data_IF_807627188930
#
_entry.id   IF_807627188930
#
_cell.length_a   1.000
_cell.length_b   1.000
_cell.length_c   1.000
_cell.angle_alpha   90.00
_cell.angle_beta   90.00
_cell.angle_gamma   90.00
#
_symmetry.space_group_name_H-M   'P 1'
#
loop_
_entity.id
_entity.type
_entity.pdbx_description
1 polymer ?
#
# COMPACT_ATOMS: atom_id res chain seq x y z
N UNK A 1 -19.10 -40.82 -1.98
CA UNK A 1 -19.29 -39.87 -1.61
C UNK A 1 -17.78 -39.30 -1.59
N UNK A 2 -17.99 -38.38 -2.56
CA UNK A 2 -16.35 -37.71 -3.22
C UNK A 2 -16.29 -36.77 -2.54
N UNK A 3 -15.45 -36.93 -0.98
CA UNK A 3 -14.62 -35.78 -0.08
C UNK A 3 -13.85 -35.26 -0.88
N UNK A 4 -14.24 -34.18 -1.80
CA UNK A 4 -12.45 -33.50 -2.01
C UNK A 4 -11.91 -32.90 -0.61
N UNK A 5 -10.33 -32.77 -0.57
CA UNK A 5 -9.75 -32.68 0.45
C UNK A 5 -10.26 -31.22 0.78
N UNK A 6 -10.39 -30.55 1.67
CA UNK A 6 -10.58 -29.88 2.38
C UNK A 6 -9.54 -28.47 2.03
N UNK A 7 -10.30 -27.14 0.93
CA UNK A 7 -8.96 -26.84 0.07
C UNK A 7 -8.45 -25.65 1.42
N UNK A 8 -7.43 -25.30 0.89
CA UNK A 8 -6.82 -23.97 1.56
C UNK A 8 -7.67 -22.44 1.87
N UNK A 9 -7.51 -21.61 3.05
CA UNK A 9 -8.36 -20.63 3.01
C UNK A 9 -9.65 -20.60 2.26
N UNK A 10 -10.18 -21.58 2.68
CA UNK A 10 -11.68 -21.97 2.77
C UNK A 10 -12.90 -21.62 3.72
N UNK A 11 -12.17 -21.19 4.65
CA UNK A 11 -13.01 -21.13 6.16
C UNK A 11 -12.33 -20.25 7.32
N UNK A 12 -13.15 -18.95 7.72
CA UNK A 12 -12.24 -17.94 8.02
C UNK A 12 -12.01 -18.57 9.73
N UNK A 13 -12.48 -19.50 9.71
CA UNK A 13 -11.93 -19.82 11.16
C UNK A 13 -11.34 -20.77 11.94
N UNK A 14 -11.10 -21.84 10.90
CA UNK A 14 -10.19 -23.73 10.68
C UNK A 14 -9.29 -23.38 9.53
N UNK A 15 -8.67 -23.84 9.63
CA UNK A 15 -7.10 -24.35 8.06
C UNK A 15 -8.18 -25.17 7.45
N UNK A 16 -7.58 -25.86 6.58
CA UNK A 16 -7.80 -27.22 5.65
C UNK A 16 -7.74 -28.68 6.45
N UNK A 17 -6.94 -27.85 8.10
CA UNK A 17 -6.33 -29.32 8.43
C UNK A 17 -7.39 -29.34 9.60
N UNK A 18 -8.09 -28.12 10.27
CA UNK A 18 -9.08 -28.41 11.25
C UNK A 18 -8.50 -27.70 12.52
N UNK A 19 -7.72 -26.76 12.02
CA UNK A 19 -6.54 -25.97 13.49
C UNK A 19 -7.22 -24.77 13.24
N UNK A 20 -7.14 -24.19 14.30
CA UNK A 20 -7.51 -22.56 14.52
C UNK A 20 -7.36 -21.87 14.08
N UNK A 21 -7.41 -20.94 13.04
CA UNK A 21 -6.50 -20.49 12.22
C UNK A 21 -6.61 -18.85 12.71
N UNK A 22 -5.24 -18.15 12.71
CA UNK A 22 -4.61 -17.10 13.03
C UNK A 22 -5.52 -15.85 12.85
N UNK A 23 -5.65 -14.67 13.76
CA UNK A 23 -6.36 -13.45 13.52
C UNK A 23 -5.12 -12.25 14.17
N UNK A 24 -5.98 -11.19 13.92
CA UNK A 24 -4.90 -10.39 14.45
C UNK A 24 -5.89 -9.12 14.65
N UNK A 25 -5.26 -8.78 15.98
CA UNK A 25 -6.71 -7.82 16.74
C UNK A 25 -5.99 -6.38 16.30
N UNK A 26 -7.08 -5.37 16.19
CA UNK A 26 -7.09 -4.29 15.66
C UNK A 26 -6.57 -3.83 17.01
N UNK A 27 -5.24 -2.94 17.43
CA UNK A 27 -4.26 -2.43 18.38
C UNK A 27 -4.77 -0.44 18.17
N UNK A 28 -4.56 0.11 17.37
CA UNK A 28 -4.86 1.53 16.96
C UNK A 28 -4.22 1.79 15.87
N UNK A 29 -5.34 3.02 15.35
CA UNK A 29 -4.98 3.32 13.34
C UNK A 29 -3.92 4.37 13.84
N UNK A 30 -2.98 3.73 12.96
CA UNK A 30 -1.63 5.07 12.50
C UNK A 30 -1.88 5.00 10.94
N UNK A 31 -2.08 4.05 10.15
CA UNK A 31 -2.12 4.47 8.76
C UNK A 31 -3.83 4.44 8.01
N UNK A 32 -4.24 5.42 7.88
CA UNK A 32 -5.76 4.70 6.82
C UNK A 32 -5.19 5.14 5.46
N UNK A 33 -5.20 4.09 4.95
CA UNK A 33 -5.25 4.14 3.30
C UNK A 33 -6.61 4.52 2.86
N UNK A 34 -6.65 5.28 1.47
CA UNK A 34 -7.42 5.64 0.54
C UNK A 34 -6.66 5.15 -0.61
N UNK A 35 -7.66 4.05 -0.89
CA UNK A 35 -8.12 4.12 -2.81
C UNK A 35 -8.59 4.96 -3.62
N UNK A 36 -7.68 5.52 -4.56
CA UNK A 36 -8.18 6.06 -5.41
C UNK A 36 -8.75 5.81 -6.37
N UNK A 37 -9.09 4.52 -6.92
CA UNK A 37 -9.53 3.76 -8.17
C UNK A 37 -8.69 2.86 -8.47
N UNK A 38 -9.04 2.24 -9.64
CA UNK A 38 -8.24 1.23 -9.17
C UNK A 38 -7.23 1.11 -11.36
N UNK A 39 -8.24 2.57 -11.47
CA UNK A 39 -7.89 3.02 -13.13
C UNK A 39 -6.00 3.17 -12.83
N UNK A 40 -5.18 2.96 -14.14
CA UNK A 40 -3.95 3.26 -14.47
C UNK A 40 -3.51 3.31 -15.40
N UNK A 41 -2.23 4.41 -15.65
CA UNK A 41 -1.74 4.36 -17.40
C UNK A 41 -1.00 3.60 -17.76
N UNK A 42 -0.76 2.47 -16.84
CA UNK A 42 0.12 1.15 -17.23
C UNK A 42 -0.34 0.07 -16.52
N UNK A 43 -0.47 -1.23 -17.21
CA UNK A 43 -0.74 -2.90 -16.47
C UNK A 43 0.51 -3.13 -16.31
N UNK A 44 1.18 -3.44 -15.08
CA UNK A 44 2.24 -4.26 -14.33
C UNK A 44 1.63 -5.72 -14.51
N UNK A 45 2.92 -6.70 -14.92
CA UNK A 45 2.46 -7.71 -14.65
C UNK A 45 2.10 -8.10 -13.06
N UNK A 46 2.59 -8.30 -12.39
CA UNK A 46 2.38 -8.56 -10.91
C UNK A 46 2.13 -7.53 -10.01
N UNK A 47 0.80 -6.43 -10.41
CA UNK A 47 0.21 -5.77 -9.87
C UNK A 47 -0.97 -6.32 -9.19
N UNK A 48 -0.19 -5.71 -7.18
CA UNK A 48 -0.80 -6.17 -6.17
C UNK A 48 -2.74 -6.37 -6.22
N UNK A 49 -3.29 -5.08 -7.29
CA UNK A 49 -5.19 -4.97 -7.18
C UNK A 49 -5.04 -4.65 -8.50
N UNK A 50 -4.15 -5.90 -9.72
CA UNK A 50 -4.71 -5.76 -11.09
C UNK A 50 -4.96 -4.49 -11.41
N UNK A 51 -4.50 -3.22 -10.97
CA UNK A 51 -5.23 -2.04 -11.92
C UNK A 51 -4.41 -2.23 -13.36
N UNK A 52 -4.98 -0.99 -14.46
CA UNK A 52 -4.96 -1.68 -15.75
C UNK A 52 -5.80 -0.24 -16.06
N UNK A 53 -5.26 0.24 -17.64
CA UNK A 53 -5.62 1.52 -18.12
C UNK A 53 -7.80 1.39 -18.01
N UNK A 54 -7.57 0.07 -18.70
CA UNK A 54 -9.48 -0.49 -18.03
C UNK A 54 -9.86 -1.07 -16.84
N UNK A 55 -9.12 -0.89 -15.88
CA UNK A 55 -9.39 -1.72 -14.98
C UNK A 55 -10.01 -0.57 -13.80
N UNK A 56 -11.52 -0.79 -13.91
CA UNK A 56 -12.60 0.28 -13.18
C UNK A 56 -13.34 -0.55 -12.21
N UNK A 57 -13.26 -1.45 -11.17
CA UNK A 57 -14.19 -2.00 -10.45
C UNK A 57 -14.16 -1.18 -9.28
N UNK A 58 -13.08 -0.97 -8.74
CA UNK A 58 -12.91 0.26 -7.45
C UNK A 58 -12.92 1.77 -8.33
N UNK A 59 -13.88 2.44 -8.27
CA UNK A 59 -14.45 3.71 -8.81
C UNK A 59 -13.16 4.81 -7.79
N UNK A 60 -13.36 5.62 -8.48
CA UNK A 60 -12.79 7.14 -7.75
C UNK A 60 -13.61 7.55 -6.69
N UNK A 61 -12.59 7.64 -5.65
CA UNK A 61 -13.47 8.57 -4.74
C UNK A 61 -13.25 9.66 -4.79
N UNK A 62 -14.45 10.37 -4.42
CA UNK A 62 -14.26 11.62 -4.87
C UNK A 62 -13.84 12.45 -3.30
N UNK A 63 -13.77 13.75 -3.30
CA UNK A 63 -12.63 14.18 -1.89
C UNK A 63 -13.51 14.27 -0.64
N UNK A 64 -14.83 14.82 -1.53
CA UNK A 64 -16.06 14.91 -0.37
C UNK A 64 -16.24 13.82 0.39
N UNK A 65 -15.77 12.23 -0.02
CA UNK A 65 -16.25 10.50 0.64
C UNK A 65 -15.15 10.88 1.21
N UNK A 66 -13.59 10.86 0.90
CA UNK A 66 -12.45 11.35 1.18
C UNK A 66 -12.87 11.82 2.73
N UNK A 67 -12.87 12.88 2.28
CA UNK A 67 -13.75 14.17 3.56
C UNK A 67 -13.86 13.63 4.91
N UNK A 68 -14.93 12.47 4.90
CA UNK A 68 -15.94 12.17 5.55
C UNK A 68 -14.56 10.97 6.56
N UNK A 69 -13.99 10.28 6.09
CA UNK A 69 -13.20 9.39 6.46
C UNK A 69 -11.95 10.36 7.35
N UNK A 70 -11.59 11.31 6.67
CA UNK A 70 -10.83 12.16 7.60
C UNK A 70 -10.85 12.75 9.05
N UNK A 71 -13.01 12.66 9.16
CA UNK A 71 -13.23 13.34 10.03
C UNK A 71 -13.73 12.51 11.05
N UNK A 72 -14.09 11.17 10.48
CA UNK A 72 -13.77 9.54 10.98
C UNK A 72 -12.31 9.68 12.01
N UNK A 73 -11.19 10.07 11.65
CA UNK A 73 -10.00 9.46 11.37
C UNK A 73 -9.67 10.70 13.09
N UNK A 74 -10.31 11.96 12.73
CA UNK A 74 -10.04 12.49 13.64
C UNK A 74 -10.66 12.33 15.75
N UNK A 75 -11.99 11.81 15.06
CA UNK A 75 -13.01 11.71 16.31
C UNK A 75 -12.24 10.18 16.75
N UNK A 76 -11.71 9.34 16.31
CA UNK A 76 -10.89 7.88 16.27
C UNK A 76 -9.79 8.44 17.39
N UNK A 77 -9.49 9.60 16.66
CA UNK A 77 -7.66 9.79 17.72
C UNK A 77 -8.01 10.30 19.05
N UNK A 78 -9.20 11.49 19.46
CA UNK A 78 -9.96 11.99 19.94
C UNK A 78 -10.04 10.95 21.13
N UNK A 79 -10.94 10.00 20.92
CA UNK A 79 -11.24 9.01 21.46
C UNK A 79 -10.56 8.35 22.18
N UNK A 80 -9.60 7.69 21.68
CA UNK A 80 -8.78 6.57 21.64
C UNK A 80 -7.41 7.60 22.54
N UNK A 81 -7.00 8.77 22.71
CA UNK A 81 -5.90 9.69 23.45
C UNK A 81 -4.70 9.44 22.51
N UNK A 82 -5.10 8.42 20.89
CA UNK A 82 -3.57 8.42 20.04
C UNK A 82 -3.76 10.10 18.91
N UNK A 83 -2.43 9.91 18.35
CA UNK A 83 -2.38 10.73 17.45
C UNK A 83 -3.27 10.83 16.25
N UNK A 84 -2.97 11.97 14.93
CA UNK A 84 -3.76 11.22 13.94
C UNK A 84 -3.01 10.58 13.59
N UNK A 85 -3.72 9.99 12.60
CA UNK A 85 -3.18 8.60 11.64
C UNK A 85 -2.38 9.42 10.63
N UNK A 86 -1.62 8.68 10.01
CA UNK A 86 -0.99 8.56 8.73
C UNK A 86 -1.85 8.69 7.44
N UNK A 87 -2.40 9.30 6.64
CA UNK A 87 -3.15 9.68 5.66
C UNK A 87 -2.19 8.14 4.39
N UNK A 88 -2.40 7.52 3.77
CA UNK A 88 -2.36 6.95 2.46
C UNK A 88 -2.80 6.49 1.58
N UNK A 89 -2.68 7.28 0.47
CA UNK A 89 -2.87 7.01 -1.26
C UNK A 89 -3.00 6.19 -1.93
N UNK A 90 -2.95 5.49 -2.60
CA UNK A 90 -2.86 4.15 -3.25
C UNK A 90 -4.21 3.66 -4.08
N UNK A 91 -3.88 3.16 -5.09
CA UNK A 91 -4.80 2.77 -6.07
C UNK A 91 -4.12 2.31 -7.82
N UNK A 92 -4.89 2.41 -8.80
CA UNK A 92 -3.65 2.02 -9.93
C UNK A 92 -2.74 3.69 -10.03
N UNK A 93 -3.10 4.44 -10.30
CA UNK A 93 -2.59 5.68 -10.38
C UNK A 93 -2.70 6.89 -10.00
N UNK A 94 -3.01 7.28 -8.31
CA UNK A 94 -3.33 7.95 -7.59
C UNK A 94 -3.98 9.91 -8.26
N UNK A 95 -2.68 9.79 -9.59
CA UNK A 95 -2.93 11.15 -10.00
C UNK A 95 -3.63 11.04 -11.01
N UNK A 96 -4.30 9.73 -11.59
CA UNK A 96 -5.38 9.77 -12.80
C UNK A 96 -6.77 9.76 -12.08
N UNK A 97 -6.49 9.99 -10.69
CA UNK A 97 -8.03 10.69 -10.06
C UNK A 97 -8.08 11.78 -9.59
N UNK A 98 -9.24 13.10 -10.19
CA UNK A 98 -9.26 14.29 -10.58
C UNK A 98 -9.07 14.76 -9.31
N UNK A 99 -9.83 14.10 -8.00
CA UNK A 99 -9.54 14.77 -7.03
C UNK A 99 -8.60 14.70 -6.06
N UNK A 100 -7.71 13.84 -6.27
CA UNK A 100 -6.10 13.99 -5.64
C UNK A 100 -5.41 14.68 -5.42
N UNK A 101 -5.54 15.74 -5.52
CA UNK A 101 -4.51 17.29 -5.02
C UNK A 101 -5.41 17.67 -3.67
N UNK A 102 -7.23 17.95 -4.07
CA UNK A 102 -7.71 18.13 -3.13
C UNK A 102 -7.77 17.79 -2.01
N UNK A 103 -7.89 15.80 -1.75
CA UNK A 103 -7.84 14.87 -0.71
C UNK A 103 -6.40 14.99 -0.55
N UNK A 104 -5.69 15.21 -1.04
CA UNK A 104 -4.07 15.53 -0.44
C UNK A 104 -4.06 16.58 0.59
N UNK A 105 -4.26 18.14 0.37
CA UNK A 105 -4.48 18.81 0.91
C UNK A 105 -5.32 19.02 1.88
N UNK A 106 -6.74 18.62 1.86
CA UNK A 106 -7.77 18.47 3.41
C UNK A 106 -6.77 17.53 4.33
N UNK A 107 -6.18 16.21 4.22
CA UNK A 107 -5.31 15.39 4.96
C UNK A 107 -4.04 16.19 5.54
N UNK A 108 -3.79 17.07 4.92
CA UNK A 108 -2.66 18.07 5.62
C UNK A 108 -3.00 19.36 6.26
N UNK A 109 -4.00 20.03 5.52
CA UNK A 109 -4.84 20.80 6.81
C UNK A 109 -5.45 20.14 7.95
N UNK A 110 -5.31 19.58 7.84
CA UNK A 110 -6.29 18.66 9.36
C UNK A 110 -5.14 18.36 10.29
N UNK A 111 -3.61 18.26 9.34
CA UNK A 111 -2.68 18.10 10.23
C UNK A 111 -1.97 16.42 10.32
N UNK A 112 -2.55 15.87 9.17
CA UNK A 112 -2.26 14.43 8.88
C UNK A 112 -1.04 14.57 8.15
N UNK A 113 -0.06 13.69 8.49
CA UNK A 113 0.96 13.81 7.78
C UNK A 113 0.21 12.95 6.07
N UNK A 114 0.34 12.99 5.43
CA UNK A 114 0.58 12.33 4.12
C UNK A 114 0.97 11.61 2.98
N UNK A 115 1.20 10.08 2.63
CA UNK A 115 2.14 9.47 1.97
C UNK A 115 1.31 9.20 0.36
N UNK A 116 1.83 9.64 -0.63
CA UNK A 116 0.94 9.07 -1.66
C UNK A 116 2.22 8.20 -2.56
N UNK A 117 1.48 6.78 -3.06
CA UNK A 117 2.48 5.95 -4.05
C UNK A 117 2.01 6.39 -5.16
N UNK A 118 2.94 6.52 -6.40
CA UNK A 118 2.65 6.77 -7.81
C UNK A 118 3.89 6.03 -8.32
N UNK A 119 3.46 5.56 -9.50
CA UNK A 119 4.51 5.26 -10.55
C UNK A 119 5.32 6.77 -11.34
N UNK A 120 5.21 7.68 -10.36
CA UNK A 120 5.56 9.00 -10.65
C UNK A 120 5.81 9.53 -12.73
N UNK A 121 5.22 8.58 -13.27
CA UNK A 121 4.79 8.78 -14.89
C UNK A 121 4.04 9.97 -15.05
N UNK A 122 3.83 10.47 -16.20
CA UNK A 122 2.69 10.96 -17.28
C UNK A 122 1.69 11.46 -16.44
N UNK A 123 0.92 10.66 -15.53
CA UNK A 123 -0.24 11.55 -14.90
C UNK A 123 0.60 12.42 -13.69
N UNK A 124 0.93 12.47 -13.07
CA UNK A 124 1.70 13.14 -11.77
C UNK A 124 2.71 14.33 -12.63
N UNK A 125 3.11 13.98 -14.18
CA UNK A 125 3.78 15.15 -14.57
C UNK A 125 3.01 15.92 -15.26
N UNK A 126 1.82 16.10 -15.37
CA UNK A 126 0.85 17.01 -15.90
C UNK A 126 1.15 18.61 -15.59
N UNK A 127 1.15 19.24 -16.30
CA UNK A 127 1.56 20.29 -15.64
C UNK A 127 0.73 21.20 -14.46
N UNK A 128 -0.55 20.82 -14.74
CA UNK A 128 -1.45 21.41 -13.34
C UNK A 128 -1.22 20.63 -12.10
N UNK A 129 -0.72 19.15 -12.09
CA UNK A 129 -0.41 18.02 -11.01
C UNK A 129 0.85 18.52 -10.42
N UNK A 130 1.79 18.79 -11.23
CA UNK A 130 3.27 19.28 -10.68
C UNK A 130 3.19 20.74 -10.22
N UNK A 131 2.48 22.28 -11.04
CA UNK A 131 2.10 22.99 -9.87
C UNK A 131 1.41 23.01 -8.30
N UNK A 132 0.05 22.19 -8.11
CA UNK A 132 -0.68 21.56 -7.29
C UNK A 132 0.55 20.84 -6.62
N UNK A 133 0.94 19.80 -6.62
CA UNK A 133 2.09 19.31 -5.71
C UNK A 133 3.48 20.37 -4.85
N UNK A 134 3.87 21.47 -5.80
CA UNK A 134 5.19 22.26 -5.18
C UNK A 134 4.41 23.09 -4.48
N UNK A 135 2.39 23.77 -4.82
CA UNK A 135 1.94 24.33 -3.91
C UNK A 135 2.07 23.74 -2.36
N UNK A 136 1.34 22.20 -2.35
CA UNK A 136 1.41 21.32 -1.36
C UNK A 136 2.70 21.40 -0.83
N UNK A 137 3.88 21.26 -1.26
CA UNK A 137 5.62 20.88 -1.10
C UNK A 137 5.81 22.57 -0.19
N UNK A 138 5.01 23.36 -0.80
CA UNK A 138 5.77 24.94 -0.31
C UNK A 138 5.26 25.14 1.30
N UNK A 139 3.91 24.47 1.63
CA UNK A 139 2.99 24.85 2.31
C UNK A 139 3.38 23.57 3.50
N UNK A 140 3.47 22.41 3.35
CA UNK A 140 3.01 21.23 4.13
C UNK A 140 4.88 21.27 4.03
N UNK A 141 5.39 20.84 3.81
CA UNK A 141 6.61 20.44 3.40
C UNK A 141 6.93 18.89 3.85
N UNK A 142 7.65 18.60 4.97
CA UNK A 142 7.98 17.38 5.39
C UNK A 142 6.71 16.61 5.76
N UNK A 143 5.34 16.95 5.60
CA UNK A 143 4.17 16.32 6.01
C UNK A 143 3.34 15.70 5.06
N UNK A 144 4.07 15.81 3.65
CA UNK A 144 3.91 15.35 2.62
C UNK A 144 5.12 14.54 1.62
N UNK A 145 4.99 13.01 1.85
CA UNK A 145 6.18 12.11 1.35
C UNK A 145 5.46 11.96 -0.08
N UNK A 146 5.83 11.71 -1.00
CA UNK A 146 5.99 10.95 -2.21
C UNK A 146 6.84 9.32 -2.40
N UNK A 147 5.95 8.65 -2.40
CA UNK A 147 6.50 6.84 -2.28
C UNK A 147 6.48 6.62 -3.74
N UNK A 148 7.58 6.40 -4.58
CA UNK A 148 7.78 6.05 -5.64
C UNK A 148 7.92 4.47 -6.27
N UNK A 149 6.76 4.23 -6.97
CA UNK A 149 7.10 2.65 -7.28
C UNK A 149 7.87 2.34 -7.74
N UNK A 150 9.70 1.90 -7.51
CA UNK A 150 10.39 1.77 -8.95
C UNK A 150 11.12 0.37 -8.48
N UNK A 151 10.31 -1.00 -9.29
CA UNK A 151 10.44 -2.15 -8.78
C UNK A 151 12.23 -2.92 -8.75
N UNK A 152 12.89 -2.18 -9.80
CA UNK A 152 14.46 -2.68 -9.93
C UNK A 152 14.74 -1.42 -10.27
N UNK A 153 16.29 -1.39 -9.64
CA UNK A 153 17.71 -0.58 -10.06
C UNK A 153 17.89 -0.34 -11.30
N UNK A 154 17.35 -1.77 -11.98
CA UNK A 154 17.72 -1.52 -13.05
C UNK A 154 16.65 -1.84 -14.75
N UNK A 155 16.89 -0.74 -15.92
CA UNK A 155 15.86 -0.91 -16.44
C UNK A 155 15.56 -2.08 -17.25
N UNK A 156 16.12 -3.29 -17.19
CA UNK A 156 15.46 -4.45 -17.89
C UNK A 156 14.67 -5.15 -16.96
N UNK A 157 14.89 -5.39 -15.80
CA UNK A 157 14.16 -5.91 -14.92
C UNK A 157 12.70 -4.87 -13.95
N UNK A 158 12.84 -3.79 -14.17
CA UNK A 158 11.66 -3.03 -14.20
C UNK A 158 10.81 -3.08 -15.04
N UNK A 159 11.25 -2.74 -16.63
CA UNK A 159 10.58 -2.57 -17.65
C UNK A 159 10.05 -4.37 -17.86
N UNK A 160 10.10 -5.40 -17.61
CA UNK A 160 9.71 -6.25 -17.11
C UNK A 160 8.56 -6.58 -16.45
N UNK A 161 8.80 -5.75 -15.38
CA UNK A 161 7.66 -5.90 -14.44
C UNK A 161 6.07 -4.96 -14.70
N UNK A 162 6.61 -3.60 -15.67
CA UNK A 162 6.08 -2.21 -15.56
C UNK A 162 5.68 -1.72 -17.00
N UNK A 163 6.13 -2.89 -18.00
CA UNK A 163 6.28 -2.44 -18.85
C UNK A 163 7.46 -1.82 -20.32
N UNK A 164 7.79 -2.42 -21.32
CA UNK A 164 8.92 -1.54 -22.01
C UNK A 164 9.38 0.28 -21.47
N UNK A 165 10.22 1.15 -21.36
CA UNK A 165 10.31 2.01 -21.37
C UNK A 165 9.66 2.87 -19.95
N UNK A 166 9.37 2.03 -19.44
CA UNK A 166 8.75 2.63 -18.06
C UNK A 166 9.84 2.87 -16.90
N UNK A 167 10.63 2.48 -16.73
CA UNK A 167 11.99 2.59 -16.44
C UNK A 167 12.13 4.28 -16.45
N UNK A 168 12.63 4.65 -17.46
CA UNK A 168 12.96 5.97 -17.92
C UNK A 168 11.87 6.87 -17.36
N UNK A 169 10.74 6.98 -17.52
CA UNK A 169 9.23 7.35 -16.99
C UNK A 169 9.54 8.08 -16.01
N UNK A 170 9.63 6.72 -15.32
CA UNK A 170 9.67 6.59 -13.72
C UNK A 170 10.77 7.82 -13.37
N UNK A 171 12.10 7.35 -13.69
CA UNK A 171 13.51 8.05 -13.42
C UNK A 171 12.83 9.57 -13.89
N UNK A 172 12.74 9.93 -14.70
CA UNK A 172 11.88 11.16 -15.33
C UNK A 172 11.28 11.94 -13.91
N UNK A 173 10.11 11.31 -13.06
CA UNK A 173 9.48 12.09 -12.23
C UNK A 173 10.11 11.77 -10.42
N UNK A 174 10.84 10.29 -10.76
CA UNK A 174 11.54 10.61 -9.26
C UNK A 174 12.51 11.66 -9.71
N UNK A 175 13.36 11.90 -10.53
CA UNK A 175 14.31 13.07 -10.61
C UNK A 175 13.59 14.51 -10.12
N UNK A 176 12.91 14.74 -11.10
CA UNK A 176 11.71 16.04 -10.88
C UNK A 176 11.04 15.91 -9.15
N UNK A 177 11.06 15.04 -8.80
CA UNK A 177 10.30 15.17 -7.51
C UNK A 177 11.64 15.92 -6.08
N UNK A 178 12.85 15.08 -6.46
CA UNK A 178 14.10 14.83 -5.94
C UNK A 178 14.76 16.24 -6.00
N UNK A 179 15.04 16.88 -7.41
CA UNK A 179 15.09 18.29 -7.96
C UNK A 179 13.78 19.56 -7.18
N UNK A 180 12.95 19.00 -6.69
CA UNK A 180 12.09 20.09 -6.44
C UNK A 180 12.25 20.24 -4.62
N UNK A 181 12.77 18.75 -4.25
CA UNK A 181 13.00 18.86 -2.75
C UNK A 181 12.34 18.39 -1.53
N UNK A 182 11.03 17.68 -2.82
CA UNK A 182 10.30 16.95 -1.77
C UNK A 182 10.78 15.42 -0.81
N UNK A 183 10.15 15.41 0.17
CA UNK A 183 10.30 14.56 0.85
C UNK A 183 9.68 13.18 0.16
N UNK A 184 10.91 12.03 -0.18
CA UNK A 184 10.66 10.49 -1.02
C UNK A 184 10.72 9.30 -0.20
N UNK A 185 10.55 8.58 -0.58
CA UNK A 185 10.55 7.26 -0.37
C UNK A 185 10.70 6.52 -2.18
N UNK A 186 10.98 5.70 -2.27
CA UNK A 186 11.24 4.40 -3.16
C UNK A 186 10.50 3.21 -2.49
N UNK A 187 9.44 2.49 -3.47
CA UNK A 187 8.98 1.10 -3.28
C UNK A 187 9.57 0.55 -4.46
N UNK A 188 10.49 -1.01 -3.90
CA UNK A 188 11.07 -1.91 -4.80
C UNK A 188 10.32 -3.20 -4.52
N UNK A 189 10.92 -4.08 -5.62
CA UNK A 189 10.76 -5.44 -5.44
C UNK A 189 12.02 -6.48 -5.21
N UNK A 190 11.90 -7.35 -3.99
CA UNK A 190 12.95 -8.45 -3.84
C UNK A 190 12.24 -9.44 -4.46
N UNK A 191 13.06 -10.63 -4.92
CA UNK A 191 13.04 -11.49 -5.52
C UNK A 191 13.02 -13.06 -4.17
N UNK A 192 13.60 -12.34 -3.63
CA UNK A 192 14.52 -13.09 -2.78
C UNK A 192 14.39 -13.45 -1.18
N UNK A 193 13.94 -12.31 -0.40
CA UNK A 193 13.81 -12.50 0.71
C UNK A 193 14.86 -11.95 1.64
N UNK A 194 15.05 -11.84 2.81
CA UNK A 194 15.74 -11.31 4.07
C UNK A 194 17.33 -11.94 3.59
N UNK A 195 18.65 -11.72 3.82
CA UNK A 195 19.56 -11.89 3.76
C UNK A 195 20.81 -10.98 2.23
N UNK A 196 21.45 -11.78 1.74
CA UNK A 196 22.65 -11.35 1.03
C UNK A 196 21.90 -10.48 -0.47
N UNK A 197 20.98 -11.61 -0.51
CA UNK A 197 20.52 -10.57 -2.05
C UNK A 197 19.21 -9.01 -1.57
N UNK A 198 18.81 -8.86 -0.64
CA UNK A 198 18.48 -8.31 0.07
C UNK A 198 19.84 -7.01 0.21
N UNK A 199 20.72 -7.41 0.61
CA UNK A 199 21.79 -6.31 0.43
C UNK A 199 22.15 -5.84 -0.66
N UNK A 200 22.47 -6.61 -1.67
CA UNK A 200 22.56 -6.47 -3.02
C UNK A 200 21.78 -5.88 -3.83
N UNK A 201 20.22 -6.03 -3.86
CA UNK A 201 19.70 -5.24 -4.01
C UNK A 201 19.52 -4.09 -3.52
N UNK A 202 19.69 -3.57 -2.36
CA UNK A 202 20.01 -2.72 -1.61
C UNK A 202 21.12 -1.86 -2.27
N UNK A 203 22.54 -2.33 -2.14
CA UNK A 203 23.57 -1.94 -2.97
C UNK A 203 23.53 -1.36 -4.30
N UNK A 204 22.60 -1.90 -5.26
CA UNK A 204 22.11 -1.87 -6.47
C UNK A 204 21.31 -0.39 -6.51
N UNK A 205 20.25 -0.26 -5.51
CA UNK A 205 19.42 1.09 -5.38
C UNK A 205 20.63 2.30 -5.25
N UNK A 206 21.39 1.77 -4.22
CA UNK A 206 22.61 2.79 -3.65
C UNK A 206 23.26 3.41 -5.11
N UNK A 207 24.00 2.76 -5.88
CA UNK A 207 24.10 3.04 -7.07
C UNK A 207 23.38 3.44 -8.09
N UNK A 208 22.55 3.39 -8.13
CA UNK A 208 21.28 4.02 -8.67
C UNK A 208 21.33 5.14 -8.25
N UNK A 209 20.52 5.56 -6.57
CA UNK A 209 20.24 6.59 -6.51
C UNK A 209 21.64 8.00 -6.62
N UNK A 210 22.89 7.53 -6.01
CA UNK A 210 24.38 8.33 -6.51
C UNK A 210 24.41 8.72 -8.22
N UNK A 211 24.10 7.84 -8.77
CA UNK A 211 24.33 8.34 -9.99
C UNK A 211 23.41 9.26 -10.42
N UNK A 212 22.06 9.04 -10.31
CA UNK A 212 20.38 10.04 -10.40
C UNK A 212 21.25 11.10 -9.66
N UNK A 213 21.74 11.07 -8.81
CA UNK A 213 21.56 12.34 -7.78
C UNK A 213 20.00 12.56 -7.24
N UNK A 214 19.87 11.43 -6.52
CA UNK A 214 18.64 11.18 -5.48
C UNK A 214 19.51 11.14 -4.14
N UNK A 215 19.05 11.79 -3.15
CA UNK A 215 19.27 11.72 -2.13
C UNK A 215 18.54 11.05 -1.34
N UNK A 216 18.71 9.92 -1.55
CA UNK A 216 17.54 8.35 -0.75
C UNK A 216 18.62 7.80 0.24
N UNK A 217 19.10 7.02 1.53
CA UNK A 217 19.75 6.36 1.93
C UNK A 217 18.84 5.04 1.66
N UNK A 218 19.37 4.11 0.96
CA UNK A 218 18.82 2.72 0.35
C UNK A 218 18.96 1.95 1.82
N UNK A 219 19.57 1.92 2.49
CA UNK A 219 19.80 1.27 4.15
C UNK A 219 18.70 1.29 4.96
N UNK A 220 17.85 2.75 4.49
CA UNK A 220 16.93 3.33 5.30
C UNK A 220 15.77 2.50 5.01
N UNK A 221 14.90 1.69 6.17
CA UNK A 221 13.60 0.94 5.20
C UNK A 221 12.59 1.68 5.04
N UNK A 222 12.71 3.34 5.92
CA UNK A 222 11.69 3.73 5.04
C UNK A 222 11.73 4.97 4.15
N UNK A 223 13.15 5.21 3.55
CA UNK A 223 13.28 5.78 2.28
C UNK A 223 13.43 4.45 1.09
N UNK A 224 13.56 3.28 1.23
CA UNK A 224 13.81 1.94 0.52
C UNK A 224 13.23 0.98 0.94
N UNK A 225 11.48 0.70 0.94
CA UNK A 225 10.86 -0.35 1.36
C UNK A 225 10.95 -1.19 -0.24
N UNK A 226 11.55 -2.46 0.27
CA UNK A 226 11.69 -4.11 -0.36
C UNK A 226 10.55 -4.56 -0.50
N UNK A 227 9.43 -4.99 -1.06
CA UNK A 227 8.45 -6.18 -1.04
C UNK A 227 8.63 -7.08 -1.57
N UNK A 228 8.41 -8.22 -1.02
CA UNK A 228 8.27 -9.54 -1.25
C UNK A 228 7.31 -9.76 -2.94
N UNK A 229 8.23 -10.26 -3.95
CA UNK A 229 7.10 -10.97 -5.12
C UNK A 229 5.99 -11.32 -5.02
N UNK A 230 5.19 -10.68 -5.35
CA UNK A 230 4.14 -11.73 -5.20
C UNK A 230 3.51 -12.95 -6.36
N UNK A 231 3.43 -14.12 -5.91
CA UNK A 231 3.52 -15.12 -6.44
C UNK A 231 2.06 -15.73 -6.37
N UNK A 232 1.05 -15.49 -7.41
CA UNK A 232 -0.21 -16.75 -6.79
C UNK A 232 -0.43 -17.30 -6.72
N UNK A 233 0.31 -18.20 -7.80
CA UNK A 233 0.56 -19.37 -7.45
C UNK A 233 1.31 -20.64 -6.35
N UNK A 234 2.71 -19.93 -6.05
CA UNK A 234 3.26 -20.17 -4.62
C UNK A 234 2.53 -21.18 -3.49
N UNK A 235 2.86 -22.35 -3.19
CA UNK A 235 2.48 -23.02 -2.18
C UNK A 235 2.59 -21.69 -1.09
N UNK A 236 1.78 -22.02 0.16
CA UNK A 236 2.14 -21.48 0.87
C UNK A 236 0.80 -21.68 2.11
N UNK A 237 1.46 -22.04 3.26
CA UNK A 237 0.99 -22.71 4.86
C UNK A 237 -0.26 -21.80 5.10
N UNK A 238 -0.93 -22.30 5.62
CA UNK A 238 -2.42 -21.42 6.54
C UNK A 238 -1.27 -21.40 7.26
N UNK A 239 -1.87 -19.97 8.02
CA UNK A 239 -1.59 -19.35 9.71
C UNK A 239 -2.85 -19.99 10.86
N UNK A 240 -1.99 -20.92 11.63
CA UNK A 240 -2.91 -20.69 12.58
C UNK A 240 -2.23 -20.14 13.97
N UNK A 241 -2.96 -20.19 15.21
CA UNK A 241 -2.34 -19.44 16.25
C UNK A 241 -1.33 -20.12 16.69
N UNK A 242 -1.19 -21.71 16.77
CA UNK A 242 0.62 -22.00 17.06
C UNK A 242 1.23 -20.85 16.58
N UNK A 243 1.80 -21.00 14.94
CA UNK A 243 2.45 -19.81 14.03
C UNK A 243 2.96 -18.82 15.15
N UNK A 244 2.06 -18.10 15.53
CA UNK A 244 2.68 -16.66 16.79
C UNK A 244 4.13 -17.01 17.23
N UNK A 245 4.00 -18.50 17.71
CA UNK A 245 4.88 -18.67 19.10
C UNK A 245 5.96 -20.08 18.18
N UNK A 246 5.23 -20.33 17.38
CA UNK A 246 6.42 -21.38 16.56
C UNK A 246 7.63 -20.27 15.36
N UNK A 247 6.99 -19.03 15.16
CA UNK A 247 8.34 -18.37 14.29
C UNK A 247 8.33 -16.79 14.83
N UNK A 248 8.28 -16.86 16.19
CA UNK A 248 8.49 -15.66 16.70
C UNK A 248 7.77 -14.49 16.27
N UNK A 249 6.64 -14.30 16.08
CA UNK A 249 6.58 -12.68 14.99
C UNK A 249 5.02 -12.78 16.38
N UNK A 250 5.35 -11.18 16.18
CA UNK A 250 4.52 -10.11 16.68
C UNK A 250 3.02 -10.07 16.00
N UNK A 251 1.87 -10.99 16.34
CA UNK A 251 0.74 -10.44 15.68
C UNK A 251 0.39 -8.99 15.21
N UNK A 252 0.96 -8.24 16.05
CA UNK A 252 0.39 -6.06 16.51
C UNK A 252 1.71 -5.94 15.19
N UNK A 253 2.68 -6.52 14.78
CA UNK A 253 3.45 -6.42 13.82
C UNK A 253 2.79 -6.32 12.56
N UNK A 254 1.62 -7.21 12.38
CA UNK A 254 1.04 -7.34 11.11
C UNK A 254 0.49 -5.97 10.60
N UNK A 255 0.26 -5.12 9.47
CA UNK A 255 -0.51 -4.03 9.01
C UNK A 255 -1.79 -4.06 9.64
N UNK A 256 -2.59 -5.36 9.14
CA UNK A 256 -4.56 -4.98 9.96
C UNK A 256 -4.28 -4.84 11.29
N UNK A 257 -3.43 -4.92 12.14
CA UNK A 257 -3.47 -4.20 13.83
C UNK A 257 -3.48 -2.48 13.44
N UNK A 258 -2.53 -2.39 12.91
CA UNK A 258 -2.74 -0.66 12.83
C UNK A 258 -3.63 0.01 11.41
N UNK A 259 -3.28 -0.18 10.45
CA UNK A 259 -4.30 0.31 9.38
C UNK A 259 -5.50 -0.26 8.95
N UNK A 260 -5.98 0.57 8.02
CA UNK A 260 -7.30 0.11 7.45
C UNK A 260 -7.59 1.02 5.80
N UNK A 261 -8.35 0.60 5.08
CA UNK A 261 -8.18 1.28 3.65
C UNK A 261 -9.68 1.19 3.23
N UNK A 262 -9.93 2.50 2.86
CA UNK A 262 -10.95 2.84 2.15
C UNK A 262 -11.49 2.72 0.97
N UNK A 263 -12.05 2.02 -0.01
CA UNK A 263 -12.31 1.38 -1.24
C UNK A 263 -13.91 1.88 -1.86
N UNK A 264 -14.15 2.33 -2.68
CA UNK A 264 -15.25 2.42 -3.40
C UNK A 264 -15.56 1.79 -4.08
N UNK A 265 -16.28 0.49 -4.74
CA UNK A 265 -16.96 -0.58 -5.51
C UNK A 265 -17.67 0.17 -6.67
N UNK A 266 -17.32 -0.14 -7.70
CA UNK A 266 -17.91 0.30 -8.84
C UNK A 266 -19.63 -0.28 -8.50
N UNK A 267 -20.57 1.15 -8.75
CA UNK A 267 -22.09 0.94 -8.90
C UNK A 267 -22.08 0.70 -7.51
N UNK A 268 -21.71 1.34 -6.14
CA UNK A 268 -21.62 1.56 -4.97
C UNK A 268 -21.92 2.88 -4.81
N UNK A 269 -22.73 3.24 -3.65
CA UNK A 269 -23.47 4.84 -3.39
C UNK A 269 -22.48 5.70 -2.50
N UNK A 270 -21.42 4.42 -1.91
CA UNK A 270 -20.40 5.15 -0.81
C UNK A 270 -19.60 4.03 -0.49
N UNK A 271 -18.44 4.79 -0.31
CA UNK A 271 -17.11 3.84 0.21
C UNK A 271 -17.26 2.68 1.70
N UNK A 272 -16.60 1.66 1.18
CA UNK A 272 -16.29 0.82 2.52
C UNK A 272 -15.09 0.49 3.01
N UNK A 273 -14.91 0.56 4.48
CA UNK A 273 -13.64 -0.20 5.05
C UNK A 273 -13.16 -1.35 4.91
N UNK A 274 -12.20 -2.02 4.54
CA UNK A 274 -11.62 -2.78 4.13
C UNK A 274 -10.18 -2.72 5.32
N UNK A 275 -9.76 -4.56 5.79
CA UNK A 275 -9.20 -4.60 6.37
C UNK A 275 -7.24 -4.31 6.05
N UNK A 276 -7.62 -3.95 4.65
CA UNK A 276 -5.59 -3.75 4.37
C UNK A 276 -5.71 -4.02 2.82
N UNK A 277 -4.45 -3.29 2.03
CA UNK A 277 -4.34 -2.89 1.23
C UNK A 277 -4.29 -3.73 0.12
N UNK A 278 -3.86 -4.99 0.14
CA UNK A 278 -3.74 -6.30 -0.40
C UNK A 278 -4.80 -6.78 -0.79
N UNK A 279 -5.67 -6.98 -0.48
CA UNK A 279 -7.33 -7.47 -0.39
C UNK A 279 -8.33 -6.50 -0.87
N UNK A 280 -8.84 -5.09 -1.31
CA UNK A 280 -9.55 -4.47 -1.61
C UNK A 280 -10.72 -4.99 -2.46
N UNK A 281 -10.37 -6.06 -2.84
CA UNK A 281 -11.57 -6.54 -3.85
C UNK A 281 -12.35 -7.62 -3.07
N UNK A 282 -11.87 -8.60 -2.26
CA UNK A 282 -12.39 -9.63 -1.82
C UNK A 282 -13.30 -9.12 -0.39
N UNK A 283 -14.66 -9.63 -0.48
CA UNK A 283 -15.70 -9.24 0.32
C UNK A 283 -15.36 -9.61 1.60
N UNK A 284 -15.16 -11.02 1.84
CA UNK A 284 -14.50 -11.43 3.17
C UNK A 284 -13.58 -10.29 4.21
N UNK A 285 -13.08 -9.65 3.97
CA UNK A 285 -11.82 -8.82 4.53
C UNK A 285 -12.62 -7.12 4.77
N UNK A 286 -14.10 -6.89 4.28
CA UNK A 286 -14.97 -5.75 4.79
C UNK A 286 -15.25 -6.07 5.80
N UNK A 287 -14.91 -4.43 6.73
CA UNK A 287 -15.18 -4.15 7.84
C UNK A 287 -16.52 -3.22 8.13
N UNK A 288 -16.65 -3.05 7.35
CA UNK A 288 -18.07 -1.99 7.33
C UNK A 288 -17.93 -0.68 7.06
N UNK A 289 -19.15 0.18 6.81
CA UNK A 289 -19.44 1.67 6.03
C UNK A 289 -18.25 2.66 6.72
N UNK A 290 -17.81 2.58 7.75
CA UNK A 290 -17.28 3.48 8.69
C UNK A 290 -16.22 2.90 9.55
N UNK A 291 -15.46 4.07 9.86
CA UNK A 291 -13.86 3.50 10.72
C UNK A 291 -13.96 2.57 11.70
N UNK A 292 -15.43 3.35 12.70
CA UNK A 292 -16.19 2.48 13.91
C UNK A 292 -16.19 1.33 14.00
N UNK A 293 -17.14 0.46 12.84
CA UNK A 293 -17.63 -0.49 12.29
C UNK A 293 -16.38 -1.38 11.90
N UNK A 294 -15.17 -0.77 11.56
CA UNK A 294 -14.19 -1.66 10.96
C UNK A 294 -12.95 -2.21 12.28
N UNK A 295 -12.86 -1.86 13.74
CA UNK A 295 -11.99 -1.85 14.91
C UNK A 295 -11.84 -3.33 15.20
N UNK A 296 -12.54 -4.54 14.32
CA UNK A 296 -12.87 -5.82 14.67
C UNK A 296 -11.41 -6.44 14.32
N UNK A 297 -11.26 -7.71 14.70
CA UNK A 297 -10.21 -8.50 14.57
C UNK A 297 -9.98 -8.86 12.97
N UNK A 298 -8.72 -9.01 12.30
CA UNK A 298 -8.88 -9.80 10.90
C UNK A 298 -8.55 -10.99 10.93
N UNK A 299 -9.55 -12.29 10.37
CA UNK A 299 -8.74 -13.30 10.07
C UNK A 299 -7.76 -13.85 8.85
N UNK A 300 -6.66 -14.36 9.20
CA UNK A 300 -6.02 -14.42 8.48
C UNK A 300 -6.23 -15.92 6.67
N UNK A 301 -7.29 -15.45 6.66
CA UNK A 301 -7.70 -16.39 5.38
C UNK A 301 -7.62 -16.09 4.16
N UNK A 302 -6.12 -15.43 3.99
CA UNK A 302 -5.94 -15.46 2.70
C UNK A 302 -4.52 -15.59 2.14
N UNK A 303 -3.85 -16.14 0.87
CA UNK A 303 -2.56 -16.48 0.73
C UNK A 303 -2.03 -15.23 1.10
N UNK A 304 -1.59 -14.26 1.00
CA UNK A 304 -0.72 -12.99 0.95
C UNK A 304 -1.02 -12.42 2.02
N UNK A 305 -2.15 -12.89 3.14
CA UNK A 305 -1.48 -12.83 5.14
C UNK A 305 -0.25 -13.98 4.93
N UNK A 306 -0.77 -14.75 4.54
CA UNK A 306 0.82 -15.63 4.95
C UNK A 306 2.15 -15.57 4.13
N UNK A 307 2.03 -15.02 3.30
CA UNK A 307 2.98 -14.68 2.34
C UNK A 307 4.03 -13.30 2.43
N UNK A 308 2.83 -12.21 2.51
CA UNK A 308 3.44 -11.07 2.46
C UNK A 308 3.29 -10.75 3.79
N UNK A 309 2.91 -10.70 4.67
CA UNK A 309 2.34 -10.21 6.19
C UNK A 309 3.59 -10.84 7.13
N UNK A 310 3.10 -12.49 6.96
CA UNK A 310 4.12 -13.45 8.68
C UNK A 310 5.19 -13.65 7.64
N UNK A 311 5.36 -14.17 6.87
CA UNK A 311 6.35 -14.95 6.32
C UNK A 311 7.54 -14.23 5.95
N UNK A 312 7.14 -12.97 5.15
CA UNK A 312 7.60 -11.96 4.15
C UNK A 312 8.00 -11.00 4.95
N UNK A 313 7.49 -10.69 6.12
CA UNK A 313 7.50 -9.52 6.81
C UNK A 313 7.57 -7.78 6.57
N UNK A 314 6.70 -7.63 5.55
CA UNK A 314 6.72 -6.82 4.65
C UNK A 314 4.81 -5.92 5.53
N UNK A 315 5.00 -4.76 5.46
CA UNK A 315 4.56 -3.60 5.55
C UNK A 315 4.57 -2.42 4.70
N UNK A 316 3.17 -2.30 4.16
CA UNK A 316 2.69 -1.14 3.36
C UNK A 316 2.94 0.17 4.27
N UNK A 317 3.15 0.09 5.53
CA UNK A 317 2.76 1.09 6.63
C UNK A 317 3.84 1.35 7.76
N UNK A 318 5.54 0.71 6.72
CA UNK A 318 6.44 0.65 7.35
C UNK A 318 6.88 2.13 7.24
N UNK A 319 6.95 2.47 8.93
CA UNK A 319 7.10 3.87 9.21
C UNK A 319 8.73 3.87 9.98
#
# INVERSE_FOLDING_TARGET
MNTSAPRKFNHPDVTARGEARASVAFRQLETLWINTGTLCNIECANCYIHSSPTEDRLSYITAAEAAHFLDETAALALASGSGLPEIGFTGGEPFMNPDMLAMAEDGLARGHKVLILTNAMQPMLRPGIKQGLLALRERYDAALTLRVSLDHYTEALHDAERGAGSFAKTMEGLKWLADNGFSLAVAGRTTSGEGEEETKERSGYAALFAREGVALDSKDPSSLVLFPEMDEEAEVPEITTACWGILDVDPGAMMCATSRMVVKRKGMAAPVVVACTLLPDDPQFELGASLAESLGAVKLNHRHCAKFCVLGGASCSAS
#
